data_IF_591574218489
#
_entry.id   IF_591574218489
#
_cell.length_a   1.000
_cell.length_b   1.000
_cell.length_c   1.000
_cell.angle_alpha   90.00
_cell.angle_beta   90.00
_cell.angle_gamma   90.00
#
_symmetry.space_group_name_H-M   'P 1'
#
loop_
_entity.id
_entity.type
_entity.pdbx_description
1 polymer ?
#
# COMPACT_ATOMS: atom_id res chain seq x y z
N UNK A 1 22.89 13.27 -70.03
CA UNK A 1 21.46 13.13 -69.22
C UNK A 1 21.81 11.83 -68.61
N UNK A 2 21.65 12.24 -66.93
CA UNK A 2 21.76 11.06 -65.99
C UNK A 2 20.15 10.87 -65.57
N UNK A 3 20.03 9.70 -65.70
CA UNK A 3 18.96 9.20 -65.27
C UNK A 3 18.09 9.22 -64.37
N UNK A 4 17.34 10.50 -63.64
CA UNK A 4 16.72 10.30 -62.14
C UNK A 4 16.11 9.97 -61.69
N UNK A 5 16.07 8.64 -62.65
CA UNK A 5 14.36 7.61 -62.30
C UNK A 5 14.75 6.67 -61.57
N UNK A 6 16.24 6.29 -61.35
CA UNK A 6 16.68 5.25 -60.62
C UNK A 6 16.87 5.83 -59.31
N UNK A 7 16.93 6.69 -58.15
CA UNK A 7 17.48 7.52 -57.51
C UNK A 7 16.04 7.67 -56.63
N UNK A 8 14.58 6.64 -56.74
CA UNK A 8 13.49 7.45 -55.84
C UNK A 8 13.10 6.01 -55.40
N UNK A 9 13.99 5.26 -55.11
CA UNK A 9 13.69 4.14 -54.48
C UNK A 9 14.31 3.50 -53.52
N UNK A 10 14.77 4.42 -52.26
CA UNK A 10 15.24 4.11 -51.22
C UNK A 10 15.02 5.14 -49.84
N UNK A 11 13.24 5.44 -50.43
CA UNK A 11 12.75 5.95 -49.10
C UNK A 11 11.61 5.42 -48.60
N UNK A 12 11.74 4.47 -49.19
CA UNK A 12 10.08 3.33 -48.46
C UNK A 12 10.81 2.01 -48.25
N UNK A 13 11.77 2.03 -47.49
CA UNK A 13 12.74 0.95 -46.72
C UNK A 13 11.34 0.99 -45.14
N UNK A 14 10.63 -0.52 -45.56
CA UNK A 14 9.70 -1.06 -44.22
C UNK A 14 10.53 -0.82 -43.02
N UNK A 15 10.35 -0.27 -42.22
CA UNK A 15 11.34 -0.64 -41.37
C UNK A 15 10.73 -2.00 -40.58
N UNK A 16 11.67 -3.13 -41.01
CA UNK A 16 11.56 -4.66 -40.43
C UNK A 16 11.83 -4.61 -38.91
N UNK A 17 10.83 -4.39 -38.17
CA UNK A 17 11.16 -4.33 -36.51
C UNK A 17 11.00 -6.04 -36.06
N UNK A 18 12.02 -7.10 -37.02
CA UNK A 18 11.85 -8.22 -36.42
C UNK A 18 13.48 -8.64 -35.69
N UNK A 19 14.17 -7.53 -35.98
CA UNK A 19 15.73 -7.27 -35.34
C UNK A 19 15.91 -6.93 -33.97
N UNK A 20 14.83 -6.24 -33.63
CA UNK A 20 15.50 -6.18 -32.04
C UNK A 20 15.82 -7.16 -30.86
N UNK A 21 17.04 -7.48 -31.45
CA UNK A 21 17.76 -7.95 -29.92
C UNK A 21 17.63 -6.83 -28.91
N UNK A 22 16.75 -7.23 -27.81
CA UNK A 22 17.15 -6.74 -26.21
C UNK A 22 18.06 -6.54 -26.01
N UNK A 23 19.25 -5.81 -26.57
CA UNK A 23 20.76 -6.21 -25.39
C UNK A 23 20.82 -4.81 -24.90
N UNK A 24 22.31 -4.97 -23.94
CA UNK A 24 22.00 -3.68 -22.81
C UNK A 24 22.50 -2.74 -23.51
N UNK A 25 22.86 -2.81 -24.77
CA UNK A 25 23.24 -1.59 -25.95
C UNK A 25 22.54 -0.38 -26.39
N UNK A 26 21.20 -1.30 -26.27
CA UNK A 26 19.78 -0.24 -26.46
C UNK A 26 20.12 0.88 -26.89
N UNK A 27 19.68 1.26 -27.99
CA UNK A 27 20.27 2.57 -28.48
C UNK A 27 19.23 3.57 -27.57
N UNK A 28 19.88 5.38 -27.16
CA UNK A 28 18.85 6.05 -26.59
C UNK A 28 17.13 6.24 -27.41
N UNK A 29 17.11 6.07 -28.73
CA UNK A 29 15.99 5.27 -29.35
C UNK A 29 15.42 4.33 -28.84
N UNK A 30 15.76 3.19 -28.36
CA UNK A 30 15.30 2.14 -28.43
C UNK A 30 14.80 1.97 -26.73
N UNK A 31 14.93 2.73 -26.15
CA UNK A 31 14.87 3.43 -24.52
C UNK A 31 13.69 3.89 -24.54
N UNK A 32 13.73 4.78 -25.16
CA UNK A 32 12.41 5.80 -25.80
C UNK A 32 12.03 5.10 -25.73
N UNK A 33 11.67 3.74 -27.13
CA UNK A 33 10.86 3.32 -27.69
C UNK A 33 9.61 2.66 -26.39
N UNK A 34 10.97 1.84 -25.78
CA UNK A 34 10.39 0.98 -24.56
C UNK A 34 9.52 1.77 -23.98
N UNK A 35 10.17 2.97 -23.49
CA UNK A 35 9.04 4.21 -22.79
C UNK A 35 7.67 4.15 -22.78
N UNK A 36 7.88 4.46 -24.21
CA UNK A 36 6.38 5.12 -25.03
C UNK A 36 5.96 3.36 -25.60
N UNK A 37 5.85 2.29 -25.25
CA UNK A 37 5.64 0.99 -25.91
C UNK A 37 4.83 1.04 -24.00
N UNK A 38 5.88 0.97 -22.87
CA UNK A 38 5.49 0.62 -21.64
C UNK A 38 4.30 1.89 -21.28
N UNK A 39 3.96 2.46 -21.69
CA UNK A 39 3.55 3.98 -21.76
C UNK A 39 1.55 3.43 -22.86
N UNK A 40 2.09 2.60 -23.89
CA UNK A 40 1.33 2.54 -24.51
C UNK A 40 0.03 1.08 -24.11
N UNK A 41 0.79 0.01 -23.84
CA UNK A 41 0.64 -1.64 -23.15
C UNK A 41 0.23 -1.72 -22.03
N UNK A 42 -0.29 -0.67 -21.61
CA UNK A 42 -1.69 -0.51 -20.68
C UNK A 42 -2.52 -0.78 -21.69
N UNK A 43 -3.14 -2.23 -20.88
CA UNK A 43 -4.30 -2.75 -21.85
C UNK A 43 -5.52 -2.05 -22.05
N UNK A 44 -5.63 -0.71 -22.28
CA UNK A 44 -6.95 0.52 -22.36
C UNK A 44 -6.30 0.71 -23.94
N UNK A 45 -7.31 0.81 -24.47
CA UNK A 45 -7.48 1.54 -25.79
C UNK A 45 -6.26 2.61 -26.20
N UNK A 46 -5.02 2.89 -26.69
CA UNK A 46 -4.12 3.45 -26.97
C UNK A 46 -4.77 5.10 -26.28
N UNK A 47 -4.02 5.76 -25.32
CA UNK A 47 -4.22 7.03 -24.78
C UNK A 47 -4.85 7.66 -26.00
N UNK A 48 -6.01 8.21 -26.30
CA UNK A 48 -6.68 9.11 -27.24
C UNK A 48 -5.46 10.13 -27.69
N UNK A 49 -5.15 10.23 -28.73
CA UNK A 49 -4.37 11.41 -29.09
C UNK A 49 -4.34 12.37 -28.34
N UNK A 50 -4.76 13.36 -27.52
CA UNK A 50 -5.22 13.85 -27.09
C UNK A 50 -4.91 13.92 -25.32
N UNK A 51 -4.46 12.36 -24.62
CA UNK A 51 -4.28 12.09 -23.47
C UNK A 51 -3.25 11.89 -23.16
N UNK A 52 -2.02 12.98 -22.09
CA UNK A 52 -1.01 13.05 -22.10
C UNK A 52 -0.96 12.06 -19.87
N UNK A 53 0.37 11.85 -20.56
CA UNK A 53 0.59 10.66 -18.75
C UNK A 53 0.13 12.15 -17.46
N UNK A 54 0.46 13.40 -17.95
CA UNK A 54 -0.88 14.28 -17.09
C UNK A 54 -2.14 14.15 -17.04
N UNK A 55 -2.95 13.85 -17.84
CA UNK A 55 -4.19 13.41 -17.81
C UNK A 55 -4.44 12.11 -17.36
N UNK A 56 -3.67 11.17 -17.70
CA UNK A 56 -3.52 9.82 -16.64
C UNK A 56 -3.75 9.81 -15.02
N UNK A 57 -2.24 10.32 -14.68
CA UNK A 57 -2.22 10.82 -13.46
C UNK A 57 -3.44 12.06 -12.97
N UNK A 58 -4.38 12.44 -13.62
CA UNK A 58 -5.08 13.31 -12.88
C UNK A 58 -4.64 14.76 -13.17
N UNK A 59 -5.22 15.65 -13.40
CA UNK A 59 -4.87 17.14 -13.04
C UNK A 59 -5.53 16.96 -11.67
N UNK A 60 -3.80 17.84 -11.37
CA UNK A 60 -3.48 18.04 -9.99
C UNK A 60 -4.66 19.17 -9.08
N UNK A 61 -5.32 18.61 -8.24
CA UNK A 61 -6.13 19.71 -7.96
C UNK A 61 -5.59 20.75 -7.40
N UNK A 62 -5.59 22.15 -7.63
CA UNK A 62 -4.80 23.23 -7.45
C UNK A 62 -5.76 24.22 -5.92
N UNK A 63 -5.19 24.37 -5.22
CA UNK A 63 -5.40 24.66 -3.86
C UNK A 63 -4.71 26.42 -3.43
N UNK A 64 -5.49 27.15 -3.63
CA UNK A 64 -5.60 28.69 -2.60
C UNK A 64 -5.24 28.70 -1.24
N UNK A 65 -4.13 28.82 -0.36
CA UNK A 65 -4.12 28.95 0.89
C UNK A 65 -4.67 30.75 0.82
N UNK A 66 -5.39 31.33 1.73
CA UNK A 66 -5.68 32.25 2.70
C UNK A 66 -5.07 32.32 3.76
N UNK A 67 -3.73 33.73 3.78
CA UNK A 67 -3.35 34.11 5.11
C UNK A 67 -2.85 32.41 5.89
N UNK A 68 -1.31 32.42 5.77
CA UNK A 68 -0.98 31.45 6.48
C UNK A 68 0.59 31.78 7.40
N UNK A 69 0.24 31.01 8.57
CA UNK A 69 1.85 31.52 9.00
C UNK A 69 3.06 30.42 9.16
N UNK A 70 4.01 31.08 9.81
CA UNK A 70 5.20 29.38 9.91
C UNK A 70 4.37 28.38 10.03
N UNK A 71 4.77 26.98 9.21
CA UNK A 71 4.80 25.98 9.28
C UNK A 71 2.68 25.97 9.43
N UNK A 72 2.10 26.59 9.07
CA UNK A 72 0.58 26.04 8.79
C UNK A 72 0.13 26.46 7.21
N UNK A 73 -0.67 26.11 6.54
CA UNK A 73 -1.55 26.61 5.53
C UNK A 73 -2.89 26.24 5.81
N UNK A 74 -3.92 27.34 5.57
CA UNK A 74 -5.45 27.02 5.78
C UNK A 74 -6.28 27.46 4.04
N UNK A 75 -7.03 26.51 3.56
CA UNK A 75 -7.73 26.62 2.45
C UNK A 75 -8.94 26.07 3.01
N UNK A 76 -9.86 27.03 2.75
CA UNK A 76 -11.84 26.42 2.81
C UNK A 76 -12.52 25.56 1.70
N UNK A 77 -11.75 25.28 0.65
CA UNK A 77 -11.70 24.21 -0.06
C UNK A 77 -10.85 22.70 0.30
N UNK A 78 -10.27 22.66 0.83
CA UNK A 78 -10.42 21.65 1.24
C UNK A 78 -11.22 20.81 2.12
N UNK A 79 -10.89 19.21 1.79
CA UNK A 79 -12.16 18.12 2.50
C UNK A 79 -12.04 18.33 3.67
N UNK A 80 -13.29 18.55 4.80
CA UNK A 80 -13.32 18.48 6.07
C UNK A 80 -13.06 16.99 6.65
N UNK A 81 -11.98 16.66 6.81
CA UNK A 81 -11.92 15.18 7.35
C UNK A 81 -10.87 15.58 7.55
N UNK A 82 -10.38 14.63 9.07
CA UNK A 82 -9.19 14.77 9.83
C UNK A 82 -8.16 13.79 9.57
N UNK A 83 -7.26 13.98 9.69
CA UNK A 83 -6.35 13.25 9.37
C UNK A 83 -6.18 12.85 7.81
N UNK A 84 -7.34 13.14 6.50
CA UNK A 84 -6.78 13.49 5.32
C UNK A 84 -5.66 13.36 4.73
N UNK A 85 -5.05 14.32 4.81
CA UNK A 85 -3.61 15.02 3.87
C UNK A 85 -2.35 14.62 5.14
N UNK A 86 -2.33 13.55 6.27
CA UNK A 86 -1.46 13.77 7.27
C UNK A 86 -0.44 12.60 6.01
N UNK A 87 0.90 12.80 6.59
CA UNK A 87 1.98 11.80 5.39
C UNK A 87 2.02 12.77 4.06
N UNK A 88 1.26 13.12 3.69
CA UNK A 88 1.21 14.22 2.50
C UNK A 88 2.54 15.06 2.13
N UNK A 89 2.71 15.74 1.11
CA UNK A 89 3.72 16.46 0.36
C UNK A 89 2.84 17.84 0.38
N UNK A 90 2.69 19.37 0.81
CA UNK A 90 2.17 20.30 0.49
C UNK A 90 3.17 21.00 -0.39
N UNK A 91 3.19 21.76 -1.59
CA UNK A 91 4.39 22.30 -1.98
C UNK A 91 3.28 23.19 -2.42
N UNK A 92 3.89 24.76 -2.00
CA UNK A 92 3.23 26.01 -2.20
C UNK A 92 3.96 26.27 -3.69
N UNK A 93 3.18 26.94 -4.99
CA UNK A 93 3.11 27.02 -6.03
C UNK A 93 3.63 28.62 -6.38
N UNK A 94 3.21 29.63 -5.45
CA UNK A 94 4.12 30.83 -5.67
C UNK A 94 4.05 31.61 -4.11
N UNK A 95 4.67 32.59 -4.34
CA UNK A 95 4.54 33.06 -3.18
C UNK A 95 6.19 33.21 -2.70
N UNK A 96 6.38 33.59 -1.54
CA UNK A 96 7.93 33.82 -1.21
C UNK A 96 8.90 32.01 -0.29
N UNK A 97 7.39 31.20 -0.48
CA UNK A 97 7.55 29.36 -0.34
C UNK A 97 7.82 28.70 -1.11
N UNK A 98 7.59 29.91 -2.61
CA UNK A 98 7.40 28.57 -4.21
C UNK A 98 8.04 27.38 -4.07
N UNK A 99 8.00 26.39 -4.72
CA UNK A 99 9.14 25.26 -4.43
C UNK A 99 9.37 24.44 -3.29
N UNK A 100 9.25 24.72 -2.34
CA UNK A 100 9.73 24.38 -1.17
C UNK A 100 8.55 23.67 -0.39
N UNK A 101 8.97 22.77 -0.77
CA UNK A 101 7.30 21.14 -0.51
C UNK A 101 7.65 21.05 1.17
N UNK A 102 6.68 20.52 1.91
CA UNK A 102 6.94 20.11 3.04
C UNK A 102 5.71 19.16 3.33
N UNK A 103 6.57 18.10 4.18
CA UNK A 103 5.31 16.89 4.82
C UNK A 103 4.23 17.52 5.59
N UNK A 104 2.82 17.17 5.67
CA UNK A 104 2.28 17.70 6.37
C UNK A 104 1.77 16.77 7.61
N UNK A 105 1.85 17.04 8.64
CA UNK A 105 2.17 16.63 10.28
C UNK A 105 0.88 16.31 10.92
N UNK A 106 0.03 17.32 10.45
CA UNK A 106 -1.61 17.03 11.04
C UNK A 106 -2.53 17.95 10.63
N UNK A 107 -3.64 17.69 10.24
CA UNK A 107 -5.00 18.29 9.70
C UNK A 107 -5.92 17.93 10.37
N UNK A 108 -6.65 19.09 11.01
CA UNK A 108 -7.99 18.49 11.92
C UNK A 108 -8.96 18.59 11.23
N UNK A 109 -9.32 18.89 9.78
CA UNK A 109 -10.60 18.53 8.96
C UNK A 109 -11.62 19.73 9.09
N UNK A 110 -10.49 21.15 9.25
CA UNK A 110 -11.49 22.37 9.69
C UNK A 110 -10.22 23.56 8.83
N UNK A 111 -9.83 22.52 7.47
CA UNK A 111 -9.33 23.79 6.65
C UNK A 111 -7.66 23.80 6.76
N UNK A 112 -6.77 23.48 8.24
CA UNK A 112 -5.88 24.14 8.25
C UNK A 112 -4.97 23.10 8.62
N UNK A 113 -3.62 22.75 6.78
CA UNK A 113 -2.69 21.94 7.48
C UNK A 113 -1.57 22.25 8.11
N UNK A 114 -1.12 21.53 8.99
CA UNK A 114 0.54 22.18 9.57
C UNK A 114 1.55 21.19 8.91
N UNK A 115 2.49 21.44 8.70
CA UNK A 115 3.70 20.96 8.48
C UNK A 115 5.07 21.00 9.37
N UNK A 116 5.96 20.32 8.88
CA UNK A 116 6.77 19.72 9.78
C UNK A 116 8.22 18.91 8.58
N UNK A 117 9.47 20.48 8.56
CA UNK A 117 9.65 21.02 9.63
C UNK A 117 8.90 22.56 8.39
N UNK A 118 8.71 23.45 9.49
CA UNK A 118 8.42 24.69 9.35
C UNK A 118 8.44 25.71 8.50
N UNK A 119 8.26 26.48 7.51
CA UNK A 119 8.85 27.04 6.60
C UNK A 119 9.90 28.37 7.30
N UNK A 120 10.65 28.45 6.68
CA UNK A 120 11.76 29.97 7.81
C UNK A 120 10.91 31.16 7.30
N UNK A 121 10.23 31.40 6.61
CA UNK A 121 9.00 32.68 6.58
C UNK A 121 7.46 32.10 6.38
N UNK A 122 6.65 32.94 6.47
CA UNK A 122 5.46 32.56 6.49
C UNK A 122 4.97 32.64 4.34
N UNK A 123 4.36 31.78 4.37
CA UNK A 123 3.87 31.37 3.04
C UNK A 123 2.71 32.64 2.31
N UNK A 124 1.97 33.06 3.10
CA UNK A 124 1.03 34.20 2.76
C UNK A 124 0.19 33.50 2.02
N UNK A 125 -0.96 34.25 0.95
CA UNK A 125 -1.13 33.86 0.13
C UNK A 125 -0.77 32.87 -1.21
N UNK A 126 -1.25 31.68 -1.29
CA UNK A 126 -0.06 30.90 -1.99
C UNK A 126 -0.98 30.07 -2.43
N UNK A 127 -0.81 30.23 -3.80
CA UNK A 127 -1.37 28.47 -4.75
C UNK A 127 -0.49 27.79 -4.01
N UNK A 128 -0.95 26.15 -3.74
CA UNK A 128 -0.34 24.90 -3.09
C UNK A 128 -0.79 23.57 -4.12
N UNK A 129 -0.37 22.93 -4.19
CA UNK A 129 -1.00 21.68 -4.41
C UNK A 129 0.22 20.30 -3.27
N UNK A 130 -1.50 19.54 -3.20
CA UNK A 130 -0.73 18.45 -2.11
C UNK A 130 -0.37 17.36 -2.53
N UNK A 131 0.85 16.75 -3.24
CA UNK A 131 0.83 15.53 -3.76
C UNK A 131 0.85 14.56 -2.64
N UNK A 132 0.11 13.22 -3.28
CA UNK A 132 0.09 12.32 -2.13
C UNK A 132 0.95 11.39 -2.33
N UNK A 133 1.72 11.28 -0.68
CA UNK A 133 2.29 9.73 -0.96
C UNK A 133 2.09 7.93 -1.65
N UNK A 134 2.94 7.59 -2.07
CA UNK A 134 2.78 6.30 -2.39
C UNK A 134 2.01 5.73 -1.61
N UNK A 135 1.83 6.01 -0.13
CA UNK A 135 1.18 4.99 0.93
C UNK A 135 -0.38 5.49 0.16
N UNK A 136 -1.10 6.87 -0.09
CA UNK A 136 -2.12 7.08 0.10
C UNK A 136 -2.59 7.27 -1.37
N UNK A 137 -1.65 6.85 -2.27
CA UNK A 137 -1.94 6.59 -3.53
C UNK A 137 -2.53 4.95 -3.67
N UNK A 138 -1.88 3.95 -3.10
CA UNK A 138 -2.14 2.79 -2.86
C UNK A 138 -3.35 2.50 -1.89
N UNK A 139 -3.92 3.61 -1.01
CA UNK A 139 -5.05 3.23 -0.60
C UNK A 139 -5.89 4.15 -0.78
N UNK A 140 -6.02 5.27 -1.81
CA UNK A 140 -7.22 5.71 -2.97
C UNK A 140 -7.71 4.99 -4.29
N UNK A 141 -6.12 4.12 -4.55
CA UNK A 141 -6.46 3.05 -5.54
C UNK A 141 -6.79 1.98 -5.25
N UNK A 142 -6.99 1.44 -3.36
CA UNK A 142 -7.84 0.08 -2.69
C UNK A 142 -9.25 0.90 -2.51
N UNK A 143 -9.31 2.24 -1.96
CA UNK A 143 -10.20 2.59 -1.24
C UNK A 143 -11.51 3.61 -2.60
N UNK A 144 -11.31 3.79 -3.60
CA UNK A 144 -11.84 4.34 -4.68
C UNK A 144 -12.98 3.23 -5.41
N UNK A 145 -12.86 2.18 -4.71
CA UNK A 145 -13.83 1.11 -5.61
C UNK A 145 -15.15 0.54 -4.51
N UNK A 146 -15.59 1.40 -3.64
CA UNK A 146 -17.15 1.42 -3.41
C UNK A 146 -17.90 2.13 -2.52
N UNK A 147 -18.30 2.94 -3.43
CA UNK A 147 -19.03 3.97 -3.54
C UNK A 147 -20.65 3.30 -3.70
N UNK A 148 -20.70 2.17 -3.89
CA UNK A 148 -22.17 1.35 -4.24
C UNK A 148 -22.63 2.04 -5.53
N UNK A 149 -21.96 2.33 -6.48
CA UNK A 149 -23.03 2.90 -8.11
C UNK A 149 -21.42 2.09 -8.57
N UNK A 150 -22.02 1.18 -9.28
CA UNK A 150 -21.12 0.74 -11.16
C UNK A 150 -20.62 1.42 -11.87
N UNK A 151 -19.26 1.70 -11.41
CA UNK A 151 -18.15 2.74 -12.72
C UNK A 151 -17.31 1.88 -13.59
N UNK A 152 -16.85 2.51 -14.13
CA UNK A 152 -15.97 2.36 -15.25
C UNK A 152 -14.56 1.11 -14.64
N UNK A 153 -14.27 1.46 -13.34
CA UNK A 153 -13.52 0.72 -12.47
C UNK A 153 -14.02 -0.15 -11.96
N UNK A 154 -15.31 -0.47 -11.73
CA UNK A 154 -15.90 -1.21 -10.97
C UNK A 154 -15.82 -2.53 -11.96
N UNK A 155 -14.93 -3.47 -11.91
CA UNK A 155 -14.18 -4.78 -12.31
C UNK A 155 -15.67 -5.60 -12.03
N UNK A 156 -16.45 -5.76 -13.22
CA UNK A 156 -17.24 -7.00 -13.19
C UNK A 156 -16.80 -8.22 -13.00
N UNK A 157 -16.24 -9.10 -12.45
CA UNK A 157 -15.55 -10.46 -12.94
C UNK A 157 -16.81 -11.20 -13.18
N UNK A 158 -17.71 -11.03 -14.30
CA UNK A 158 -19.08 -11.82 -15.00
C UNK A 158 -18.02 -13.13 -15.94
N UNK A 159 -17.88 -14.14 -15.68
CA UNK A 159 -17.56 -14.82 -16.22
C UNK A 159 -15.88 -15.92 -15.67
N UNK A 160 -16.21 -16.54 -14.19
CA UNK A 160 -15.32 -17.55 -14.75
C UNK A 160 -16.85 -18.84 -15.35
N UNK A 161 -16.41 -18.89 -16.95
CA UNK A 161 -16.25 -19.95 -17.25
C UNK A 161 -14.90 -21.06 -17.28
N UNK A 162 -14.46 -22.24 -17.12
CA UNK A 162 -13.64 -22.08 -17.24
C UNK A 162 -12.44 -22.96 -18.65
N UNK A 163 -12.51 -21.74 -19.38
CA UNK A 163 -11.94 -21.81 -20.71
C UNK A 163 -10.87 -20.86 -20.79
N UNK A 164 -9.46 -21.45 -20.87
CA UNK A 164 -8.35 -20.77 -21.10
C UNK A 164 -8.68 -19.29 -21.82
N UNK A 165 -7.90 -18.37 -21.49
CA UNK A 165 -7.38 -17.31 -22.45
C UNK A 165 -6.36 -16.64 -21.75
N UNK A 166 -5.02 -16.79 -21.92
CA UNK A 166 -4.23 -16.20 -21.59
C UNK A 166 -3.71 -14.89 -22.53
N UNK A 167 -4.15 -13.98 -21.39
CA UNK A 167 -3.64 -12.19 -21.52
C UNK A 167 -3.71 -11.85 -20.18
N UNK A 168 -2.88 -10.65 -20.06
CA UNK A 168 -2.55 -9.79 -19.00
C UNK A 168 -3.84 -10.00 -17.53
N UNK A 169 -4.34 -11.05 -17.41
CA UNK A 169 -5.04 -10.53 -15.95
C UNK A 169 -4.22 -10.89 -14.82
N UNK A 170 -2.91 -11.96 -15.23
CA UNK A 170 -1.99 -12.17 -14.34
C UNK A 170 -1.23 -11.22 -13.28
N UNK A 171 -0.97 -9.80 -13.56
CA UNK A 171 -0.80 -8.81 -12.53
C UNK A 171 -1.28 -8.63 -11.40
N UNK A 172 -3.14 -8.17 -11.86
CA UNK A 172 -3.58 -7.93 -10.96
C UNK A 172 -4.13 -9.15 -10.07
N UNK A 173 -4.52 -10.17 -10.81
CA UNK A 173 -4.83 -11.41 -9.88
C UNK A 173 -3.47 -11.53 -9.02
N UNK A 174 -1.78 -11.84 -9.75
CA UNK A 174 -1.14 -12.06 -8.74
C UNK A 174 -0.64 -11.04 -7.75
N UNK A 175 -1.08 -9.48 -7.53
CA UNK A 175 -1.08 -8.66 -6.71
C UNK A 175 -2.33 -8.80 -5.57
N UNK A 176 -3.31 -9.42 -6.03
CA UNK A 176 -4.87 -9.55 -5.39
C UNK A 176 -4.24 -10.73 -4.50
N UNK A 177 -3.74 -11.62 -5.03
CA UNK A 177 -3.48 -12.81 -4.63
C UNK A 177 -2.36 -12.82 -3.61
N UNK A 178 -1.58 -12.00 -3.97
CA UNK A 178 -0.14 -11.32 -2.76
C UNK A 178 -0.64 -10.53 -1.86
N UNK A 179 -2.02 -9.67 -2.15
CA UNK A 179 -2.83 -8.69 -0.97
C UNK A 179 -3.80 -10.38 0.18
N UNK A 180 -4.53 -11.01 -0.49
CA UNK A 180 -4.90 -12.15 -0.10
C UNK A 180 -3.96 -13.34 0.82
N UNK A 181 -2.46 -12.82 0.19
CA UNK A 181 -1.64 -13.42 1.40
C UNK A 181 -1.61 -13.05 2.09
N UNK A 182 -1.22 -11.74 1.89
CA UNK A 182 -0.80 -10.74 2.79
C UNK A 182 -1.95 -10.66 4.03
N UNK A 183 -2.72 -10.66 3.64
CA UNK A 183 -4.05 -10.66 4.44
C UNK A 183 -4.89 -11.96 5.28
N UNK A 184 -4.55 -12.99 4.72
CA UNK A 184 -4.92 -14.09 5.20
C UNK A 184 -3.54 -14.75 6.41
N UNK A 185 -2.55 -14.10 5.94
CA UNK A 185 -1.35 -14.41 7.07
C UNK A 185 -2.06 -13.34 8.38
N UNK A 186 -2.76 -12.51 8.07
CA UNK A 186 -3.33 -11.52 9.53
C UNK A 186 -4.05 -12.03 10.44
N UNK A 187 -4.93 -13.16 10.27
CA UNK A 187 -5.33 -13.67 11.17
C UNK A 187 -5.41 -15.00 11.00
N UNK A 188 -4.39 -15.64 10.79
CA UNK A 188 -4.40 -17.49 10.64
C UNK A 188 -3.71 -17.38 11.86
N UNK A 189 -4.82 -18.55 12.27
CA UNK A 189 -3.86 -19.56 13.21
C UNK A 189 -2.33 -20.66 13.09
N UNK A 190 -1.35 -20.00 13.68
CA UNK A 190 -0.56 -21.36 13.60
C UNK A 190 -0.04 -21.87 14.90
N UNK A 191 -0.13 -23.05 14.81
CA UNK A 191 0.17 -24.47 15.78
C UNK A 191 1.61 -24.19 15.28
N UNK A 192 2.29 -23.93 16.99
CA UNK A 192 4.18 -24.40 17.35
C UNK A 192 4.33 -25.66 16.96
N UNK A 193 5.50 -25.49 16.50
CA UNK A 193 6.07 -27.07 16.40
C UNK A 193 7.11 -27.61 17.39
N UNK A 194 7.76 -26.06 18.23
CA UNK A 194 8.52 -26.20 19.45
C UNK A 194 8.11 -24.39 20.29
N UNK A 195 8.44 -24.79 21.32
CA UNK A 195 8.68 -23.56 22.16
C UNK A 195 9.47 -23.63 23.13
N UNK A 196 10.19 -22.13 23.83
CA UNK A 196 10.84 -22.30 25.07
C UNK A 196 10.51 -20.70 25.51
N UNK A 197 10.65 -20.31 26.50
CA UNK A 197 10.49 -19.16 27.33
C UNK A 197 10.59 -17.68 26.45
N UNK A 198 11.43 -17.89 25.78
CA UNK A 198 12.12 -16.87 24.74
C UNK A 198 11.50 -17.05 22.90
N UNK A 199 11.32 -18.29 22.97
CA UNK A 199 11.03 -18.65 21.47
C UNK A 199 10.17 -19.77 20.96
N UNK A 200 9.37 -18.97 19.67
CA UNK A 200 8.30 -20.27 19.23
C UNK A 200 8.92 -20.32 17.51
N UNK A 201 8.51 -21.96 17.43
CA UNK A 201 8.93 -22.17 16.16
C UNK A 201 7.52 -22.71 15.84
N UNK A 202 7.13 -22.33 14.14
CA UNK A 202 6.18 -22.63 13.36
C UNK A 202 6.10 -23.04 12.14
N UNK A 203 5.78 -23.89 11.71
CA UNK A 203 6.05 -24.36 10.38
C UNK A 203 5.39 -23.39 8.92
N UNK A 204 4.33 -23.26 9.46
CA UNK A 204 3.79 -22.06 8.54
C UNK A 204 3.90 -20.54 8.28
N UNK A 205 5.13 -19.92 8.84
CA UNK A 205 5.09 -18.88 8.60
C UNK A 205 6.02 -18.41 7.42
N UNK A 206 6.20 -17.58 7.34
CA UNK A 206 6.87 -16.73 5.91
C UNK A 206 8.15 -17.25 5.74
N UNK A 207 8.95 -17.26 5.40
CA UNK A 207 10.23 -17.23 5.13
C UNK A 207 11.14 -16.23 4.21
N UNK A 208 10.54 -14.95 5.20
CA UNK A 208 10.95 -14.13 5.54
C UNK A 208 11.69 -13.48 6.54
N UNK A 209 13.20 -12.94 6.57
CA UNK A 209 13.75 -12.52 7.83
C UNK A 209 12.88 -11.20 8.33
N UNK A 210 12.91 -10.97 9.71
CA UNK A 210 12.09 -9.80 9.70
C UNK A 210 10.92 -9.18 9.53
N UNK A 211 10.31 -10.20 8.89
CA UNK A 211 8.71 -9.58 8.36
C UNK A 211 7.54 -9.97 9.49
N UNK A 212 7.97 -10.49 11.20
CA UNK A 212 7.08 -10.31 11.95
C UNK A 212 7.56 -9.55 13.00
N UNK A 213 8.86 -8.74 13.23
CA UNK A 213 9.09 -7.84 14.27
C UNK A 213 8.76 -6.78 14.10
N UNK A 214 8.22 -6.52 15.58
CA UNK A 214 7.20 -5.75 16.24
C UNK A 214 5.81 -6.31 16.18
N UNK A 215 5.65 -7.09 15.47
CA UNK A 215 4.28 -7.46 16.04
C UNK A 215 3.73 -8.47 16.96
N UNK A 216 2.92 -8.80 17.76
CA UNK A 216 2.47 -9.50 18.71
C UNK A 216 2.16 -11.00 18.78
N UNK A 217 2.97 -11.71 19.37
CA UNK A 217 2.29 -13.13 19.17
C UNK A 217 1.78 -13.68 20.57
N UNK A 218 0.35 -14.20 20.56
CA UNK A 218 -0.42 -14.56 21.85
C UNK A 218 -1.08 -15.88 21.69
N UNK A 219 -0.42 -16.91 22.44
CA UNK A 219 -0.84 -18.53 22.55
C UNK A 219 -2.27 -18.07 23.30
N UNK A 220 -3.45 -19.18 22.02
CA UNK A 220 -4.05 -19.68 22.42
C UNK A 220 -4.76 -20.79 23.56
N UNK A 221 -3.80 -21.26 23.78
CA UNK A 221 -4.24 -22.25 25.00
C UNK A 221 -2.52 -22.59 25.53
N UNK A 222 -2.28 -23.49 26.78
CA UNK A 222 -1.57 -23.73 27.80
C UNK A 222 -1.24 -23.01 28.45
N UNK A 223 0.00 -22.87 29.23
CA UNK A 223 0.33 -22.08 30.37
C UNK A 223 0.61 -20.83 30.32
N UNK A 224 0.71 -20.30 28.98
CA UNK A 224 0.45 -18.72 28.70
C UNK A 224 -0.68 -18.41 27.75
N UNK A 225 -1.71 -19.11 27.64
CA UNK A 225 -2.80 -18.64 27.31
C UNK A 225 -3.24 -17.03 27.15
N UNK A 226 -3.33 -16.23 26.18
CA UNK A 226 -3.85 -15.06 26.14
C UNK A 226 -2.58 -14.13 26.39
N UNK A 227 -1.66 -14.24 26.97
CA UNK A 227 -0.42 -13.65 27.30
C UNK A 227 0.53 -13.67 26.17
N UNK A 228 -0.06 -12.16 25.54
CA UNK A 228 0.61 -11.70 24.42
C UNK A 228 2.13 -11.67 24.41
N UNK A 229 3.00 -11.23 23.62
CA UNK A 229 4.53 -10.62 23.80
C UNK A 229 4.85 -10.37 22.60
N UNK A 230 5.59 -9.38 22.47
CA UNK A 230 6.17 -8.42 20.88
C UNK A 230 7.59 -9.41 20.58
N UNK A 231 7.23 -9.50 18.89
CA UNK A 231 8.41 -10.32 18.40
C UNK A 231 9.21 -9.45 18.42
N UNK A 232 10.71 -9.92 18.83
CA UNK A 232 11.77 -8.78 18.96
C UNK A 232 12.53 -9.13 18.10
N UNK A 233 12.74 -10.50 17.26
CA UNK A 233 13.57 -11.13 16.10
C UNK A 233 12.55 -12.37 15.16
N UNK A 234 12.73 -12.47 14.03
CA UNK A 234 12.21 -13.56 13.51
C UNK A 234 13.28 -13.52 12.40
N UNK A 235 14.10 -14.83 12.10
CA UNK A 235 15.62 -14.85 11.29
C UNK A 235 14.85 -16.03 10.13
N UNK A 236 13.73 -15.98 9.65
CA UNK A 236 13.13 -16.64 8.54
C UNK A 236 12.88 -17.89 8.28
N UNK A 237 13.78 -18.38 9.13
CA UNK A 237 13.78 -19.87 9.65
C UNK A 237 12.53 -20.61 10.52
N UNK A 238 11.81 -20.05 10.75
CA UNK A 238 10.54 -20.29 11.19
C UNK A 238 10.64 -19.94 12.68
N UNK A 239 11.38 -19.77 13.46
CA UNK A 239 11.95 -19.33 14.75
C UNK A 239 11.39 -17.86 14.78
N UNK A 240 10.58 -17.43 15.98
CA UNK A 240 10.15 -16.24 16.40
C UNK A 240 10.94 -15.98 18.01
N UNK A 241 11.69 -15.17 18.05
CA UNK A 241 12.07 -14.63 19.53
C UNK A 241 11.03 -13.66 19.91
N UNK A 242 10.62 -13.39 21.13
CA UNK A 242 9.51 -12.62 21.78
C UNK A 242 10.39 -12.05 22.92
N UNK A 243 10.26 -10.77 22.98
CA UNK A 243 10.43 -9.49 24.38
C UNK A 243 9.43 -9.13 24.58
N UNK A 244 9.18 -9.12 26.46
CA UNK A 244 9.58 -9.67 27.60
C UNK A 244 9.42 -11.34 26.89
N UNK A 245 10.55 -11.87 27.63
CA UNK A 245 10.23 -13.52 27.79
C UNK A 245 8.46 -13.79 28.11
N UNK A 246 8.42 -15.01 28.01
CA UNK A 246 7.10 -15.73 29.00
C UNK A 246 7.40 -15.79 30.22
N UNK A 247 6.60 -16.29 31.30
CA UNK A 247 6.98 -16.68 32.75
C UNK A 247 7.11 -17.76 32.79
N UNK A 248 6.39 -18.53 31.97
CA UNK A 248 6.86 -20.21 31.83
C UNK A 248 6.89 -20.28 30.51
N UNK A 249 7.35 -21.37 29.64
CA UNK A 249 6.88 -22.44 28.33
C UNK A 249 5.28 -22.25 28.37
N UNK A 250 4.72 -21.94 26.99
CA UNK A 250 3.83 -22.39 26.23
C UNK A 250 3.42 -22.89 26.16
N UNK A 251 4.34 -24.05 25.55
CA UNK A 251 4.34 -25.36 24.73
C UNK A 251 4.04 -25.17 23.64
N UNK A 252 3.37 -26.84 22.94
CA UNK A 252 3.04 -26.78 22.15
C UNK A 252 1.43 -26.30 21.50
N UNK A 253 1.37 -25.31 21.43
CA UNK A 253 -0.07 -24.40 21.36
C UNK A 253 0.06 -23.34 20.17
N UNK A 254 -1.26 -23.49 19.78
CA UNK A 254 -1.83 -22.76 18.50
C UNK A 254 -1.52 -21.51 19.17
N UNK A 255 -1.57 -20.25 18.29
CA UNK A 255 -0.92 -18.77 18.70
C UNK A 255 -1.50 -18.22 17.52
N UNK A 256 -1.69 -16.62 17.51
CA UNK A 256 -2.06 -15.79 16.70
C UNK A 256 -0.35 -14.42 16.73
N UNK A 257 -0.41 -13.82 15.55
CA UNK A 257 0.08 -12.60 15.80
C UNK A 257 -0.45 -11.69 14.92
N UNK A 258 -0.36 -10.26 16.20
CA UNK A 258 -1.42 -9.62 15.76
C UNK A 258 -0.24 -8.19 15.61
N UNK A 259 -0.53 -7.79 14.05
CA UNK A 259 0.14 -6.22 13.93
C UNK A 259 0.30 -5.08 14.89
N UNK A 260 1.24 -4.63 14.90
CA UNK A 260 1.52 -3.80 15.60
C UNK A 260 0.60 -2.65 15.99
N UNK A 261 0.05 -2.44 14.77
CA UNK A 261 -0.72 -0.97 14.53
C UNK A 261 -2.44 -1.47 15.58
N UNK A 262 -2.34 -2.94 15.36
CA UNK A 262 -3.76 -3.40 16.20
C UNK A 262 -3.14 -4.00 17.94
N UNK A 263 -2.13 -4.20 18.01
CA UNK A 263 -1.40 -4.12 19.35
C UNK A 263 -1.71 -3.25 20.58
N UNK A 264 -2.07 -2.01 19.87
CA UNK A 264 -1.85 -1.11 21.18
C UNK A 264 -3.58 -1.34 21.69
N UNK A 265 -4.61 -1.70 21.10
CA UNK A 265 -5.92 -1.88 21.57
C UNK A 265 -5.79 -3.14 22.46
N UNK A 266 -5.54 -4.03 22.04
CA UNK A 266 -4.90 -5.71 23.01
C UNK A 266 -4.30 -5.34 24.32
N UNK A 267 -3.23 -4.77 24.21
CA UNK A 267 -2.68 -3.88 25.36
C UNK A 267 -3.35 -3.16 26.31
N UNK A 268 -4.61 -2.06 25.68
CA UNK A 268 -5.57 -1.09 26.51
C UNK A 268 -6.54 -2.11 27.14
N UNK A 269 -7.04 -2.85 26.55
CA UNK A 269 -8.19 -4.13 26.78
C UNK A 269 -7.32 -5.12 28.24
N UNK A 270 -6.35 -5.76 27.70
CA UNK A 270 -5.60 -6.69 28.08
C UNK A 270 -4.96 -6.35 29.84
N UNK A 271 -4.55 -5.29 29.75
CA UNK A 271 -3.96 -4.90 30.89
C UNK A 271 -2.67 -5.42 31.25
N UNK A 272 -1.48 -5.51 32.31
CA UNK A 272 -0.42 -6.09 32.98
C UNK A 272 -0.77 -7.77 33.14
N UNK A 273 -2.32 -7.52 33.37
CA UNK A 273 -2.36 -9.22 33.93
C UNK A 273 -2.85 -10.14 32.71
N UNK A 274 -2.81 -9.36 31.90
CA UNK A 274 -3.44 -10.53 30.51
C UNK A 274 -4.78 -9.97 30.71
N UNK A 275 -5.71 -10.35 29.21
CA UNK A 275 -7.03 -10.76 29.10
C UNK A 275 -7.35 -11.83 29.93
N UNK A 276 -8.12 -11.27 30.99
CA UNK A 276 -8.74 -12.68 32.16
C UNK A 276 -9.71 -13.07 31.20
N UNK A 277 -9.22 -14.38 31.18
CA UNK A 277 -9.59 -15.74 30.38
C UNK A 277 -10.64 -15.59 29.77
N UNK A 278 -11.17 -15.23 28.02
CA UNK A 278 -12.35 -15.50 28.10
C UNK A 278 -13.12 -16.00 28.29
N UNK A 279 -14.35 -16.27 29.34
CA UNK A 279 -15.13 -16.88 29.50
C UNK A 279 -15.40 -18.74 29.09
N UNK A 280 -15.00 -19.45 29.18
CA UNK A 280 -14.68 -20.59 28.68
C UNK A 280 -15.96 -20.69 27.69
N UNK A 281 -16.55 -20.87 26.50
CA UNK A 281 -17.86 -20.79 26.09
C UNK A 281 -18.55 -21.96 26.66
N UNK A 282 -19.71 -21.85 27.01
CA UNK A 282 -20.26 -22.44 27.87
C UNK A 282 -21.03 -22.91 26.76
N UNK A 283 -21.04 -24.44 26.45
CA UNK A 283 -22.33 -24.99 25.45
C UNK A 283 -23.20 -24.12 25.14
N UNK A 284 -23.27 -23.03 24.35
CA UNK A 284 -24.69 -22.65 23.56
C UNK A 284 -25.67 -23.66 23.77
N UNK A 285 -26.55 -23.19 24.50
CA UNK A 285 -27.95 -23.25 24.98
C UNK A 285 -28.76 -23.51 23.62
N UNK A 286 -29.09 -24.78 22.97
CA UNK A 286 -29.13 -25.14 21.80
C UNK A 286 -30.09 -24.05 20.74
N UNK A 287 -30.18 -22.64 20.68
CA UNK A 287 -31.37 -21.86 20.37
C UNK A 287 -30.87 -20.17 20.05
N UNK A 288 -29.85 -20.16 20.15
CA UNK A 288 -29.35 -18.86 19.61
C UNK A 288 -28.40 -18.96 18.49
N UNK A 289 -29.01 -18.21 17.50
CA UNK A 289 -29.13 -18.03 16.45
C UNK A 289 -28.57 -16.58 16.07
N UNK A 290 -27.26 -16.04 15.43
CA UNK A 290 -26.66 -15.07 15.92
C UNK A 290 -27.55 -14.72 14.07
N UNK A 291 -28.37 -13.38 14.65
CA UNK A 291 -28.69 -13.10 13.35
C UNK A 291 -28.19 -11.12 13.27
#
# INVERSE_FOLDING_TARGET
YVNIAGMVEIMAGDYESAHIAADEDGSLAERLEQIQEAINVGAGTGLPADTSIYDAMGTPTLWTATASAVGTLTDASLIDQAGLYVGEMVVPLSGNMAGQGRYITAYDGTQTITVLPAWPVAPGNVDFVIMPSETSRLLLALGAEYNGAPDLYDTIVSGYTTAATAVAVGSMLERLQLLQQASIVKNTIWTASGSAVTTLTAAALLDVAGAYVGQMVIPLAGNMEGHGRYISAYDGTQTITVTPPWAADPGLVDFIIVPSDLSIVYEAIAGAAGILAWPAAAVPAANVSLA
#
